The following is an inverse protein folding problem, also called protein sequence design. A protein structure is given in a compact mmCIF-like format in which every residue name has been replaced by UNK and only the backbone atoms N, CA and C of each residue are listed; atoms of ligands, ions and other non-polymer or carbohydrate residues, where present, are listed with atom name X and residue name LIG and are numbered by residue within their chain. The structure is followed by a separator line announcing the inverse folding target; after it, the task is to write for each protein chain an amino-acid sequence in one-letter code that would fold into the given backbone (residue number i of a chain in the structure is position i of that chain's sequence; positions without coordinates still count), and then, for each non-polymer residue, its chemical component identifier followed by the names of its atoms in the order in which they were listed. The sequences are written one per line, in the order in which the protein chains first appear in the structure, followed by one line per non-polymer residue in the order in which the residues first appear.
data_IF_450024733417
#
_entry.id   IF_450024733417
#
_cell.length_a   1.000
_cell.length_b   1.000
_cell.length_c   1.000
_cell.angle_alpha   90.00
_cell.angle_beta   90.00
_cell.angle_gamma   90.00
#
_symmetry.space_group_name_H-M   'P 1'
#
loop_
_entity.id
_entity.type
_entity.pdbx_description
1 polymer ?
#
# COMPACT_ATOMS: atom_id res chain seq x y z
N UNK A 1 32.43 -1.57 12.65
CA UNK A 1 31.25 -2.82 12.43
C UNK A 1 31.22 -3.03 13.94
N UNK A 2 29.69 -2.23 14.46
CA UNK A 2 28.68 -2.30 15.58
C UNK A 2 27.47 -3.15 14.84
N UNK A 3 27.53 -4.51 15.85
CA UNK A 3 27.09 -5.52 15.92
C UNK A 3 25.83 -5.82 16.93
N UNK A 4 24.91 -4.55 16.57
CA UNK A 4 23.70 -4.38 17.54
C UNK A 4 22.51 -5.60 17.42
N UNK A 5 22.86 -6.38 16.22
CA UNK A 5 22.25 -7.25 16.06
C UNK A 5 22.14 -8.70 16.74
N UNK A 6 23.06 -8.32 17.89
CA UNK A 6 23.19 -9.59 18.99
C UNK A 6 22.65 -8.65 20.15
N UNK A 7 22.56 -7.80 20.58
CA UNK A 7 22.14 -6.74 21.78
C UNK A 7 20.52 -7.50 22.36
N UNK A 8 19.69 -7.91 21.65
CA UNK A 8 18.65 -8.51 22.03
C UNK A 8 18.31 -9.86 21.95
N UNK A 9 17.75 -10.36 23.21
CA UNK A 9 18.20 -11.93 23.84
C UNK A 9 16.92 -12.61 23.12
N UNK A 10 16.24 -11.93 22.28
CA UNK A 10 15.00 -12.58 21.78
C UNK A 10 15.24 -12.71 20.23
N UNK A 11 14.78 -14.65 20.25
CA UNK A 11 15.26 -14.91 18.37
C UNK A 11 14.11 -13.93 17.54
N UNK A 12 14.73 -12.90 17.34
CA UNK A 12 13.86 -11.44 16.43
C UNK A 12 13.64 -11.79 15.00
N UNK A 13 14.57 -12.84 14.38
CA UNK A 13 14.66 -13.89 13.17
C UNK A 13 13.09 -14.13 13.45
N UNK A 14 12.84 -15.17 14.44
CA UNK A 14 11.34 -15.79 14.49
C UNK A 14 10.26 -14.96 14.55
N UNK A 15 10.39 -13.35 14.74
CA UNK A 15 9.57 -12.70 14.69
C UNK A 15 9.46 -11.32 13.53
N UNK A 16 10.07 -11.82 12.11
CA UNK A 16 10.47 -11.39 11.10
C UNK A 16 9.30 -11.29 10.61
N UNK A 17 8.08 -10.76 10.73
CA UNK A 17 6.83 -11.04 10.05
C UNK A 17 7.16 -9.70 8.57
N UNK A 18 6.18 -10.43 8.15
CA UNK A 18 5.15 -9.12 6.51
C UNK A 18 4.32 -9.03 6.86
N UNK A 19 3.65 -7.85 6.27
CA UNK A 19 2.38 -7.33 7.20
C UNK A 19 2.02 -6.21 5.52
N UNK A 20 0.90 -6.80 5.13
CA UNK A 20 0.17 -5.70 4.33
C UNK A 20 -0.83 -4.88 5.13
N UNK A 21 -0.64 -3.46 5.40
CA UNK A 21 -2.07 -3.01 5.97
C UNK A 21 -2.84 -1.83 5.20
N UNK A 22 -4.21 -2.35 4.95
CA UNK A 22 -5.22 -1.24 3.80
C UNK A 22 -5.57 -0.41 4.95
N UNK A 23 -5.86 0.78 4.13
CA UNK A 23 -6.74 2.08 4.73
C UNK A 23 -7.61 2.33 3.84
N UNK A 24 -9.02 2.22 4.68
CA UNK A 24 -9.84 2.30 3.51
C UNK A 24 -11.34 3.27 4.50
N UNK A 25 -12.01 4.31 3.75
CA UNK A 25 -12.81 4.48 4.07
C UNK A 25 -13.88 4.09 4.48
N UNK A 26 -14.69 4.61 5.67
CA UNK A 26 -16.17 3.36 6.42
C UNK A 26 -16.59 2.83 5.28
N UNK A 27 -17.60 3.91 4.70
CA UNK A 27 -18.33 3.22 3.11
C UNK A 27 -17.59 2.45 2.48
N UNK A 28 -16.38 2.37 2.41
CA UNK A 28 -15.92 1.19 1.73
C UNK A 28 -15.61 0.11 2.25
N UNK A 29 -15.42 -0.21 3.86
CA UNK A 29 -15.24 -1.38 4.63
C UNK A 29 -15.85 -2.31 3.56
N UNK A 30 -17.28 -2.29 3.82
CA UNK A 30 -17.27 -3.31 3.72
C UNK A 30 -17.21 -4.27 1.98
N UNK A 31 -16.97 -3.40 1.21
CA UNK A 31 -16.60 -4.26 0.00
C UNK A 31 -14.94 -4.73 0.18
N UNK A 32 -14.24 -4.03 1.27
CA UNK A 32 -12.91 -4.34 1.40
C UNK A 32 -12.86 -5.49 2.20
N UNK A 33 -13.89 -5.46 3.29
CA UNK A 33 -13.85 -7.01 4.22
C UNK A 33 -14.08 -8.27 3.31
N UNK A 34 -15.05 -8.21 2.39
CA UNK A 34 -15.87 -9.25 1.09
C UNK A 34 -14.44 -9.34 0.54
N UNK A 35 -14.31 -8.57 -0.38
CA UNK A 35 -12.48 -8.75 -1.18
C UNK A 35 -11.65 -9.58 -0.37
N UNK A 36 -11.10 -9.25 0.83
CA UNK A 36 -10.22 -9.67 1.65
C UNK A 36 -10.52 -11.14 1.72
N UNK A 37 -11.96 -11.86 2.55
CA UNK A 37 -12.53 -12.69 2.82
C UNK A 37 -12.88 -13.53 1.80
N UNK A 38 -13.52 -13.22 0.36
CA UNK A 38 -13.25 -14.13 -0.45
C UNK A 38 -11.98 -14.69 -1.60
N UNK A 39 -11.02 -13.58 -1.49
CA UNK A 39 -9.91 -13.61 -2.08
C UNK A 39 -9.04 -14.94 -0.63
N UNK A 40 -8.89 -14.56 0.22
CA UNK A 40 -7.99 -15.48 0.94
C UNK A 40 -8.96 -16.90 1.12
N UNK A 41 -10.64 -17.13 1.23
CA UNK A 41 -11.15 -18.23 1.51
C UNK A 41 -10.36 -19.21 -0.49
N UNK A 42 -11.02 -18.14 -1.44
CA UNK A 42 -10.21 -18.94 -2.81
C UNK A 42 -8.72 -19.44 -3.10
N UNK A 43 -7.85 -18.91 -2.34
CA UNK A 43 -6.33 -19.03 -2.20
C UNK A 43 -6.15 -20.17 -1.53
N UNK A 44 -7.03 -20.22 -0.57
CA UNK A 44 -6.95 -21.70 0.79
C UNK A 44 -7.74 -22.57 0.09
N UNK A 45 -8.33 -22.59 -1.35
CA UNK A 45 -9.41 -23.81 -1.50
C UNK A 45 -10.76 -24.33 -0.69
N UNK A 46 -10.75 -23.38 -0.35
CA UNK A 46 -12.11 -23.17 0.67
C UNK A 46 -13.27 -22.66 -0.25
N UNK A 47 -13.20 -22.55 -0.84
CA UNK A 47 -14.35 -21.94 -2.02
C UNK A 47 -13.62 -21.73 -3.87
N UNK A 48 -14.28 -22.24 -4.30
CA UNK A 48 -14.31 -22.12 -5.49
C UNK A 48 -14.03 -20.58 -6.87
N UNK A 49 -15.48 -19.94 -5.74
CA UNK A 49 -15.63 -18.53 -6.25
C UNK A 49 -15.69 -17.58 -5.49
N UNK A 50 -15.72 -16.34 -5.78
CA UNK A 50 -16.00 -15.39 -5.05
C UNK A 50 -17.44 -14.40 -5.28
N UNK A 51 -17.69 -13.78 -4.78
CA UNK A 51 -19.17 -13.18 -4.72
C UNK A 51 -19.05 -12.40 -5.81
N UNK A 52 -20.05 -11.93 -6.95
CA UNK A 52 -20.48 -11.39 -7.90
C UNK A 52 -19.90 -9.52 -7.55
N UNK A 53 -19.96 -9.04 -6.36
CA UNK A 53 -19.56 -7.54 -6.12
C UNK A 53 -17.31 -7.76 -6.45
N UNK A 54 -17.33 -8.94 -6.09
CA UNK A 54 -15.46 -9.07 -5.84
C UNK A 54 -15.23 -9.57 -6.95
N UNK A 55 -15.84 -10.66 -7.89
CA UNK A 55 -15.54 -10.95 -9.27
C UNK A 55 -15.48 -9.25 -10.01
N UNK A 56 -16.82 -8.61 -9.97
CA UNK A 56 -17.04 -7.45 -10.45
C UNK A 56 -15.50 -6.51 -9.83
N UNK A 57 -15.15 -5.99 -8.63
CA UNK A 57 -13.73 -5.57 -8.57
C UNK A 57 -12.64 -5.98 -8.81
N UNK A 58 -12.28 -7.51 -8.80
CA UNK A 58 -10.96 -8.27 -9.73
C UNK A 58 -11.09 -7.69 -11.07
N UNK A 59 -12.24 -7.60 -12.12
CA UNK A 59 -11.79 -7.72 -13.20
C UNK A 59 -11.72 -5.77 -13.27
N UNK A 60 -12.24 -4.92 -13.08
CA UNK A 60 -12.23 -3.48 -13.03
C UNK A 60 -10.90 -3.13 -12.48
N UNK A 61 -9.88 -4.01 -11.68
CA UNK A 61 -8.77 -3.78 -11.68
C UNK A 61 -7.93 -4.37 -12.61
N UNK A 62 -8.33 -5.28 -13.05
CA UNK A 62 -7.75 -6.34 -14.40
C UNK A 62 -6.74 -7.25 -13.54
N UNK A 63 -7.08 -7.69 -12.31
CA UNK A 63 -6.81 -9.28 -11.40
C UNK A 63 -6.97 -10.13 -11.63
N UNK A 64 -8.03 -10.47 -12.31
CA UNK A 64 -9.16 -11.70 -12.20
C UNK A 64 -7.94 -12.62 -13.00
N UNK A 65 -6.95 -12.64 -13.91
CA UNK A 65 -6.10 -13.81 -14.18
C UNK A 65 -4.74 -13.96 -13.43
N UNK A 66 -4.96 -12.75 -12.17
CA UNK A 66 -3.45 -13.27 -11.37
C UNK A 66 -4.54 -13.91 -9.87
N UNK A 67 -5.59 -13.51 -9.53
CA UNK A 67 -6.64 -14.10 -8.77
C UNK A 67 -7.12 -15.86 -9.15
N UNK A 68 -6.97 -16.57 -10.53
CA UNK A 68 -7.10 -17.56 -10.92
C UNK A 68 -6.03 -17.90 -10.90
N UNK A 69 -4.59 -17.43 -10.90
CA UNK A 69 -2.98 -18.56 -10.50
C UNK A 69 -2.98 -18.57 -8.68
N UNK A 70 -3.84 -17.92 -8.01
CA UNK A 70 -3.74 -17.63 -6.94
C UNK A 70 -4.78 -18.32 -6.07
N UNK A 71 -5.32 -19.25 -6.65
CA UNK A 71 -6.13 -20.59 -6.33
C UNK A 71 -5.41 -21.73 -5.75
N UNK A 72 -5.50 -21.83 -4.37
CA UNK A 72 -5.16 -23.33 -3.85
C UNK A 72 -3.71 -22.69 -3.58
N UNK A 73 -2.87 -21.76 -3.53
CA UNK A 73 -1.32 -21.54 -3.28
C UNK A 73 -1.21 -20.99 -2.17
N UNK A 74 -1.98 -20.29 -1.47
CA UNK A 74 -1.89 -19.63 -0.12
C UNK A 74 -3.30 -19.36 0.93
N UNK A 75 -2.70 -19.98 2.47
CA UNK A 75 -3.82 -20.19 2.92
C UNK A 75 -2.62 -19.16 4.37
N UNK A 76 -4.03 -17.94 4.90
CA UNK A 76 -3.86 -16.97 5.69
C UNK A 76 -3.49 -18.20 7.11
N UNK A 77 -2.80 -17.84 7.87
CA UNK A 77 -2.78 -17.93 9.07
C UNK A 77 -2.38 -17.41 10.53
N UNK A 78 -2.46 -15.95 10.26
CA UNK A 78 -2.75 -15.40 10.97
C UNK A 78 -4.05 -14.71 11.53
N UNK A 79 -4.48 -14.10 12.67
CA UNK A 79 -5.44 -13.05 13.10
C UNK A 79 -5.07 -11.82 11.67
N UNK A 80 -6.87 -11.28 11.31
CA UNK A 80 -6.41 -10.08 10.40
C UNK A 80 -7.38 -8.86 11.77
N UNK A 81 -6.50 -8.08 11.72
CA UNK A 81 -6.26 -7.00 12.70
C UNK A 81 -7.52 -5.82 11.87
N UNK A 82 -8.89 -5.34 12.11
CA UNK A 82 -9.38 -4.27 11.41
C UNK A 82 -9.59 -3.36 12.84
N UNK A 83 -8.63 -2.12 12.51
CA UNK A 83 -9.01 -0.93 13.49
C UNK A 83 -9.56 0.18 12.80
N UNK A 84 -10.35 1.09 13.57
CA UNK A 84 -10.63 2.08 13.58
C UNK A 84 -9.71 3.07 13.28
N UNK A 85 -9.98 4.20 12.69
CA UNK A 85 -8.98 5.51 12.63
C UNK A 85 -9.91 6.52 12.32
N UNK A 86 -9.40 7.64 13.03
CA UNK A 86 -9.64 9.06 13.14
C UNK A 86 -9.36 9.80 12.10
N UNK A 87 -9.92 10.46 11.35
CA UNK A 87 -9.69 11.19 10.29
C UNK A 87 -8.75 11.82 10.53
N UNK A 88 -7.58 12.68 10.48
CA UNK A 88 -6.71 14.03 10.56
C UNK A 88 -6.42 14.97 8.81
N UNK A 89 -5.85 16.12 9.59
CA UNK A 89 -5.95 16.71 8.56
C UNK A 89 -4.16 17.13 8.23
N UNK A 90 -3.42 16.19 8.60
CA UNK A 90 -1.82 15.62 7.90
C UNK A 90 -2.27 16.11 6.31
N UNK A 91 -1.04 16.58 5.68
CA UNK A 91 -0.77 16.11 4.05
C UNK A 91 -0.93 15.06 3.28
N UNK A 92 -0.30 14.21 4.56
CA UNK A 92 -0.12 12.62 3.65
C UNK A 92 -0.32 11.69 4.55
N UNK A 93 -1.03 11.51 5.75
CA UNK A 93 -1.40 10.25 6.56
C UNK A 93 -2.41 9.68 5.96
N UNK A 94 -2.34 7.91 6.31
CA UNK A 94 -3.64 7.46 5.34
C UNK A 94 -5.11 8.05 5.44
N UNK A 95 -5.36 8.53 6.82
CA UNK A 95 -6.24 9.42 7.13
C UNK A 95 -6.53 10.28 6.85
N UNK A 96 -5.61 11.03 6.22
CA UNK A 96 -6.08 12.55 5.61
C UNK A 96 -7.42 12.54 4.85
N UNK A 97 -7.72 13.80 5.30
CA UNK A 97 -8.57 14.10 4.85
C UNK A 97 -8.72 15.61 3.56
N UNK A 98 -7.22 15.61 2.77
CA UNK A 98 -6.89 16.70 2.05
C UNK A 98 -7.81 15.72 0.74
N UNK A 99 -8.87 16.01 -0.32
CA UNK A 99 -9.46 16.29 -1.11
C UNK A 99 -10.05 14.61 -1.05
N UNK A 100 -10.85 14.70 0.37
CA UNK A 100 -11.91 13.51 0.59
C UNK A 100 -12.87 13.95 1.41
N UNK A 101 -13.98 13.21 1.35
CA UNK A 101 -15.23 13.82 2.13
C UNK A 101 -14.46 12.98 3.78
N UNK A 102 -14.72 13.83 5.09
CA UNK A 102 -14.47 13.89 6.49
C UNK A 102 -15.39 12.23 7.00
N UNK A 103 -14.73 11.05 6.88
CA UNK A 103 -15.29 10.11 7.50
C UNK A 103 -14.21 9.31 8.16
N UNK A 104 -14.44 8.47 9.13
CA UNK A 104 -13.42 7.51 9.81
C UNK A 104 -12.92 6.37 8.88
N UNK A 105 -11.52 6.02 8.69
CA UNK A 105 -10.93 5.56 7.81
C UNK A 105 -10.48 3.71 9.04
N UNK A 106 -10.45 2.84 8.15
CA UNK A 106 -10.30 1.53 8.95
C UNK A 106 -8.92 0.94 8.21
N UNK A 107 -7.88 0.69 9.13
CA UNK A 107 -6.81 -0.03 8.96
C UNK A 107 -6.80 -1.77 8.85
N UNK A 108 -7.52 -2.27 7.79
CA UNK A 108 -7.30 -4.07 8.03
C UNK A 108 -5.62 -4.82 7.47
N UNK A 109 -4.97 -5.01 8.71
CA UNK A 109 -3.67 -5.73 8.91
C UNK A 109 -3.53 -7.24 8.11
N UNK A 110 -2.51 -7.34 7.44
CA UNK A 110 -2.66 -9.09 7.05
C UNK A 110 -1.05 -9.34 7.41
N UNK A 111 -1.04 -10.23 8.44
CA UNK A 111 0.40 -10.51 8.63
C UNK A 111 1.23 -12.20 8.14
N UNK A 112 2.18 -11.79 7.77
CA UNK A 112 2.21 -13.51 7.57
C UNK A 112 3.96 -13.88 8.18
N UNK A 113 3.93 -14.66 9.03
CA UNK A 113 4.87 -15.58 9.70
C UNK A 113 6.00 -16.36 8.72
N UNK A 114 5.23 -16.88 7.78
CA UNK A 114 5.51 -18.14 6.66
C UNK A 114 6.48 -17.55 5.83
N UNK A 115 7.56 -18.85 5.64
CA UNK A 115 8.89 -18.55 4.83
C UNK A 115 8.64 -19.66 3.79
N UNK A 116 9.01 -19.79 2.46
CA UNK A 116 8.88 -18.44 2.08
C UNK A 116 7.53 -17.73 1.80
N UNK A 117 8.06 -16.37 0.94
CA UNK A 117 6.67 -15.38 1.66
C UNK A 117 6.09 -15.15 0.15
N UNK A 118 6.73 -15.52 -1.12
CA UNK A 118 6.41 -15.24 -2.59
C UNK A 118 4.59 -15.39 -2.84
N UNK A 119 3.96 -16.06 -2.34
CA UNK A 119 2.68 -16.49 -2.82
C UNK A 119 1.85 -15.24 -1.60
N UNK A 120 2.30 -15.00 -0.57
CA UNK A 120 1.87 -13.55 0.20
C UNK A 120 2.16 -12.51 -0.63
N UNK A 121 3.61 -11.98 -1.34
CA UNK A 121 3.39 -10.90 -1.89
C UNK A 121 2.64 -10.91 -2.66
N UNK A 122 2.17 -12.26 -3.44
CA UNK A 122 1.22 -12.00 -4.73
C UNK A 122 -0.25 -11.43 -4.41
N UNK A 123 -0.93 -11.94 -3.41
CA UNK A 123 -2.19 -12.07 -2.38
C UNK A 123 -1.86 -10.75 -2.17
N UNK A 124 -0.71 -9.91 -1.35
CA UNK A 124 -0.63 -8.41 -1.16
C UNK A 124 -1.08 -7.72 -1.96
N UNK A 125 0.04 -7.93 -2.85
CA UNK A 125 0.17 -7.40 -4.11
C UNK A 125 -1.18 -6.98 -5.31
N UNK A 126 -2.23 -8.07 -5.06
CA UNK A 126 -3.52 -8.37 -5.55
C UNK A 126 -4.30 -7.16 -5.49
N UNK A 127 -3.98 -7.40 -3.53
CA UNK A 127 -5.27 -6.64 -2.68
C UNK A 127 -4.92 -5.04 -2.73
N UNK A 128 -3.69 -4.53 -2.43
CA UNK A 128 -3.59 -3.10 -3.11
C UNK A 128 -3.86 -2.44 -4.22
N UNK A 129 -4.03 -3.54 -5.22
CA UNK A 129 -4.40 -3.11 -6.34
C UNK A 129 -5.27 -2.50 -6.66
N UNK A 130 -6.40 -3.82 -5.81
CA UNK A 130 -8.04 -3.63 -6.01
C UNK A 130 -8.08 -2.61 -5.18
N UNK A 131 -7.97 -2.37 -4.07
CA UNK A 131 -8.10 -1.32 -2.65
C UNK A 131 -7.59 -0.14 -3.06
N UNK A 132 -6.20 0.20 -3.86
CA UNK A 132 -5.84 1.31 -4.60
C UNK A 132 -7.22 1.57 -5.42
N UNK A 133 -7.04 1.15 -6.53
CA UNK A 133 -7.53 1.04 -7.91
C UNK A 133 -9.19 1.19 -7.49
N UNK A 134 -9.81 0.51 -7.16
CA UNK A 134 -11.43 0.25 -7.34
C UNK A 134 -12.16 1.02 -5.91
N UNK A 135 -11.27 0.91 -4.70
CA UNK A 135 -11.91 1.39 -3.31
C UNK A 135 -10.92 2.81 -3.11
N UNK A 136 -10.30 3.26 -3.79
CA UNK A 136 -10.10 4.54 -3.54
C UNK A 136 -8.98 4.49 -1.80
N UNK A 137 -8.47 3.07 -1.90
CA UNK A 137 -8.00 3.12 -0.39
C UNK A 137 -6.52 3.57 -0.86
N UNK A 138 -5.33 3.45 0.34
CA UNK A 138 -4.26 3.60 1.06
C UNK A 138 -3.50 2.63 1.96
N UNK A 139 -2.51 2.35 1.12
CA UNK A 139 -1.43 1.47 1.92
C UNK A 139 -0.11 2.20 3.03
N UNK A 140 -0.07 1.64 4.39
CA UNK A 140 0.56 1.81 5.52
C UNK A 140 2.18 1.97 4.85
N UNK A 141 2.48 3.66 5.05
CA UNK A 141 3.62 3.68 4.77
C UNK A 141 4.85 2.88 5.74
N UNK A 142 4.32 2.49 6.60
CA UNK A 142 5.76 1.87 7.60
C UNK A 142 5.43 0.30 6.91
N UNK A 143 4.42 -0.55 6.51
CA UNK A 143 4.48 -1.80 6.26
C UNK A 143 5.02 -2.06 4.32
N UNK A 144 4.49 -3.53 4.24
CA UNK A 144 5.22 -3.73 2.97
C UNK A 144 4.26 -3.03 2.27
N UNK A 145 4.80 -2.41 0.65
CA UNK A 145 4.17 -1.28 0.13
C UNK A 145 4.40 -1.12 -1.32
N UNK A 146 3.75 -2.02 -2.49
CA UNK A 146 3.75 -1.99 -3.71
C UNK A 146 3.68 -0.90 -4.43
N UNK A 147 2.93 0.17 -4.15
CA UNK A 147 2.11 1.62 -5.09
C UNK A 147 3.76 2.43 -5.33
N UNK A 148 3.92 2.71 -6.45
CA UNK A 148 4.57 4.09 -7.17
C UNK A 148 4.47 4.94 -7.04
N UNK A 149 5.34 6.23 -7.25
CA UNK A 149 5.28 7.61 -7.25
C UNK A 149 3.78 8.06 -7.70
N UNK A 150 3.27 7.88 -9.13
CA UNK A 150 2.00 8.17 -9.70
C UNK A 150 0.93 7.37 -9.41
N UNK A 151 1.08 6.43 -8.58
CA UNK A 151 -0.24 5.82 -7.99
C UNK A 151 -0.65 6.86 -6.75
N UNK A 152 0.69 7.41 -5.98
CA UNK A 152 0.72 8.03 -4.76
C UNK A 152 0.44 9.39 -4.94
N UNK A 153 0.69 10.06 -6.05
CA UNK A 153 0.47 11.22 -6.55
C UNK A 153 -1.48 11.25 -6.54
N UNK A 154 -1.76 10.16 -6.98
CA UNK A 154 -3.55 9.95 -7.28
C UNK A 154 -3.81 9.62 -6.39
N UNK A 155 -3.75 9.53 -5.26
CA UNK A 155 -3.72 9.05 -4.02
C UNK A 155 -4.04 10.10 -2.41
N UNK A 156 -2.74 11.18 -2.77
CA UNK A 156 -2.93 12.13 -1.89
C UNK A 156 -2.69 13.69 -2.14
N UNK A 157 -3.83 14.25 -2.71
CA UNK A 157 -3.89 15.72 -3.15
C UNK A 157 -2.85 16.65 -2.61
N UNK A 158 -2.67 16.87 -1.56
CA UNK A 158 -1.38 17.91 -0.79
C UNK A 158 -0.22 16.94 -0.92
N UNK A 159 0.20 16.31 -1.50
CA UNK A 159 1.57 15.96 -1.83
C UNK A 159 2.58 16.53 -2.62
N UNK A 160 2.51 17.49 -3.41
CA UNK A 160 2.96 18.68 -3.82
C UNK A 160 3.37 19.45 -3.22
N UNK A 161 2.58 20.09 -1.82
CA UNK A 161 2.48 21.02 -0.73
C UNK A 161 3.59 20.00 0.43
N UNK A 162 3.70 19.06 0.62
CA UNK A 162 4.44 18.31 1.40
C UNK A 162 5.56 18.10 0.61
N UNK A 163 5.86 17.74 -0.47
CA UNK A 163 7.36 17.76 -1.32
C UNK A 163 8.12 19.22 -1.30
N UNK A 164 6.98 20.35 -1.57
CA UNK A 164 7.68 21.64 -1.47
C UNK A 164 8.32 21.75 0.34
N UNK A 165 7.55 21.74 1.44
CA UNK A 165 7.93 21.38 3.20
C UNK A 165 8.95 20.53 2.84
N UNK A 166 9.57 19.65 2.40
CA UNK A 166 10.41 18.72 2.65
C UNK A 166 11.79 19.46 1.86
N UNK A 167 11.45 19.87 0.46
CA UNK A 167 12.66 20.71 0.24
C UNK A 167 13.15 21.94 0.59
N UNK A 168 12.44 22.81 1.25
CA UNK A 168 12.32 23.71 2.14
C UNK A 168 13.35 23.26 3.30
N UNK A 169 12.84 22.43 3.72
CA UNK A 169 13.82 21.88 5.02
C UNK A 169 14.76 20.81 5.11
N UNK A 170 14.82 20.33 3.96
CA UNK A 170 16.10 19.50 3.27
C UNK A 170 16.35 19.67 1.87
N UNK A 171 17.18 20.72 1.61
CA UNK A 171 17.34 21.13 0.07
C UNK A 171 18.41 19.84 -0.45
N UNK A 172 18.89 19.96 0.21
CA UNK A 172 20.06 18.49 -0.27
C UNK A 172 19.65 17.18 -0.07
N UNK A 173 18.65 17.05 0.59
CA UNK A 173 17.45 15.54 0.35
C UNK A 173 18.19 14.59 1.12
N UNK A 174 19.14 14.73 2.40
CA UNK A 174 19.99 13.93 3.02
C UNK A 174 19.13 13.40 3.64
N UNK A 175 17.62 12.85 3.62
CA UNK A 175 16.52 12.64 4.73
C UNK A 175 16.03 11.32 3.50
N UNK A 176 16.09 11.84 2.42
CA UNK A 176 15.37 10.73 1.53
C UNK A 176 16.24 9.41 1.20
N UNK A 177 15.89 8.59 1.11
CA UNK A 177 16.15 7.08 1.53
C UNK A 177 15.69 6.57 -0.04
N UNK A 178 15.95 5.69 -0.75
CA UNK A 178 15.60 4.56 -1.59
C UNK A 178 13.72 4.47 -1.57
N UNK A 179 13.48 4.43 -0.06
CA UNK A 179 12.30 4.40 -0.44
C UNK A 179 11.10 5.55 -0.77
N UNK A 180 11.71 6.68 -0.08
CA UNK A 180 10.86 8.25 0.09
C UNK A 180 11.20 8.50 -1.06
N UNK A 181 12.31 8.64 -1.99
CA UNK A 181 12.84 8.76 -3.69
C UNK A 181 11.55 8.28 -4.27
N UNK A 182 11.69 7.07 -4.22
CA UNK A 182 10.71 5.85 -5.06
C UNK A 182 9.56 6.57 -5.41
N UNK A 183 8.92 6.68 -4.14
CA UNK A 183 7.99 6.35 -3.80
C UNK A 183 7.13 7.70 -3.38
N UNK A 184 7.36 9.11 -2.81
CA UNK A 184 7.29 10.29 -2.79
C UNK A 184 7.63 11.21 -3.68
N UNK A 185 9.14 10.73 -4.53
CA UNK A 185 9.43 12.18 -5.20
C UNK A 185 9.45 11.69 -6.72
N UNK A 186 9.85 10.47 -7.08
CA UNK A 186 9.89 9.64 -8.64
C UNK A 186 8.35 10.38 -9.02
N UNK A 187 7.91 10.74 -10.38
CA UNK A 187 6.61 10.11 -10.79
C UNK A 187 5.75 11.50 -10.93
N UNK A 188 6.30 12.43 -10.36
CA UNK A 188 6.05 13.83 -10.69
C UNK A 188 6.64 14.54 -11.77
N UNK A 189 6.12 14.83 -12.93
CA UNK A 189 6.73 15.77 -14.23
C UNK A 189 6.10 17.30 -13.22
N UNK A 190 7.70 17.94 -12.83
CA UNK A 190 7.76 19.27 -12.76
C UNK A 190 8.35 19.74 -13.96
N UNK A 191 7.15 20.47 -14.34
CA UNK A 191 7.36 20.96 -16.24
C UNK A 191 8.50 22.39 -15.58
N UNK A 192 9.57 22.21 -15.74
CA UNK A 192 10.76 22.88 -15.62
C UNK A 192 10.45 24.06 -16.55
N UNK A 193 10.33 25.60 -16.89
CA UNK A 193 10.29 26.31 -17.76
C UNK A 193 11.39 26.21 -19.03
N UNK A 194 11.34 25.84 -20.08
CA UNK A 194 12.56 25.92 -20.92
C UNK A 194 13.24 27.37 -20.29
N UNK A 195 14.41 27.46 -20.31
CA UNK A 195 15.83 28.27 -20.76
C UNK A 195 16.21 27.35 -21.54
N UNK A 196 16.21 27.61 -23.34
CA UNK A 196 16.85 28.05 -24.05
C UNK A 196 18.42 28.26 -24.31
N UNK A 197 19.35 27.62 -24.66
CA UNK A 197 20.94 28.20 -25.38
C UNK A 197 21.56 27.15 -25.86
N UNK A 198 21.56 27.24 -26.93
CA UNK A 198 22.61 27.10 -28.31
C UNK A 198 23.91 26.09 -28.16
N UNK A 199 23.54 25.13 -29.35
CA UNK A 199 24.85 24.77 -29.80
C UNK A 199 26.23 24.99 -29.99
N UNK A 200 27.25 24.39 -29.51
CA UNK A 200 27.87 24.59 -31.05
C UNK A 200 28.77 23.17 -31.29
N UNK A 201 28.91 23.40 -33.03
CA UNK A 201 29.74 22.53 -33.77
C UNK A 201 30.72 20.88 -33.93
#
# INVERSE_FOLDING_TARGET
MDRSDRQLTMKHELFRHLELELFVQRGQLPDTLALVRDVLRSTARLTENVSPRVEGLLDAAGESREWTRLRGTYQHHYPICVRRVSPDDTLISMASVVGRPEEDWYAVSLITYCTPRDPFYRVAHLLARVVHGQLGGRIHWGKWFPLDGSQVAESYPALATFRACCRRADPAGVFRNAFVERTLFEGGAEASPQSGHTAPA
#
